data_IF_840491879611
#
_entry.id   IF_840491879611
#
_cell.length_a   1.000
_cell.length_b   1.000
_cell.length_c   1.000
_cell.angle_alpha   90.00
_cell.angle_beta   90.00
_cell.angle_gamma   90.00
#
_symmetry.space_group_name_H-M   'P 1'
#
loop_
_entity.id
_entity.type
_entity.pdbx_description
1 polymer ?
#
# COMPACT_ATOMS: atom_id res chain seq x y z
N UNK A 1 14.49 -22.15 0.09
CA UNK A 1 14.78 -21.75 1.46
C UNK A 1 16.51 -21.35 0.86
N UNK A 2 16.54 -20.25 -0.23
CA UNK A 2 17.72 -19.98 -1.30
C UNK A 2 18.35 -18.63 -0.30
N UNK A 3 17.72 -18.17 0.83
CA UNK A 3 18.16 -17.05 1.39
C UNK A 3 19.08 -17.54 2.89
N UNK A 4 19.05 -18.36 2.75
CA UNK A 4 19.80 -19.05 4.05
C UNK A 4 19.55 -18.69 5.57
N UNK A 5 18.08 -17.86 5.59
CA UNK A 5 17.47 -17.57 6.76
C UNK A 5 17.58 -18.76 7.97
N UNK A 6 17.46 -18.75 9.27
CA UNK A 6 17.22 -19.64 10.16
C UNK A 6 15.89 -20.44 10.00
N UNK A 7 15.96 -21.67 9.98
CA UNK A 7 14.73 -22.39 9.85
C UNK A 7 13.69 -22.10 11.03
N UNK A 8 14.30 -20.99 12.43
CA UNK A 8 13.67 -20.66 13.21
C UNK A 8 12.89 -19.91 13.02
N UNK A 9 13.05 -18.68 11.63
CA UNK A 9 12.76 -17.80 10.76
C UNK A 9 10.93 -17.67 11.11
N UNK A 10 10.20 -16.82 11.84
CA UNK A 10 8.73 -16.62 11.61
C UNK A 10 8.42 -16.15 10.17
N UNK A 11 7.60 -16.79 9.52
CA UNK A 11 6.71 -16.19 8.51
C UNK A 11 5.34 -15.90 8.27
N UNK A 12 5.17 -14.50 7.64
CA UNK A 12 3.55 -14.51 7.74
C UNK A 12 3.37 -14.13 6.51
N UNK A 13 3.22 -14.80 6.04
CA UNK A 13 2.20 -15.42 4.32
C UNK A 13 1.04 -13.49 4.38
N UNK A 14 1.30 -12.68 3.59
CA UNK A 14 0.15 -11.64 3.31
C UNK A 14 -0.17 -11.80 1.16
N UNK A 15 -1.53 -12.53 1.28
CA UNK A 15 -1.68 -13.08 0.37
C UNK A 15 -3.44 -12.00 -0.07
N UNK A 16 -3.41 -11.84 -1.26
CA UNK A 16 -5.26 -11.12 -1.57
C UNK A 16 -5.07 -10.21 -1.10
N UNK A 17 -4.49 -9.37 -0.35
CA UNK A 17 -4.93 -7.92 -0.09
C UNK A 17 -4.44 -6.74 -0.94
N UNK A 18 -3.84 -7.11 -2.32
CA UNK A 18 -3.94 -6.04 -3.42
C UNK A 18 -3.08 -4.86 -3.15
N UNK A 19 -3.00 -3.73 -3.13
CA UNK A 19 -2.13 -2.59 -3.69
C UNK A 19 -1.72 -2.14 -2.34
N UNK A 20 -2.82 -2.46 -1.16
CA UNK A 20 -1.87 -1.89 0.08
C UNK A 20 -1.28 -3.01 0.70
N UNK A 21 -1.12 -3.92 0.39
CA UNK A 21 -0.26 -5.01 0.95
C UNK A 21 1.09 -4.58 1.40
N UNK A 22 1.70 -3.95 0.94
CA UNK A 22 3.06 -3.17 1.25
C UNK A 22 2.82 -2.50 2.23
N UNK A 23 2.20 -1.65 2.24
CA UNK A 23 1.62 -0.62 3.46
C UNK A 23 1.27 -1.93 4.66
N UNK A 24 0.09 -2.68 4.98
CA UNK A 24 -0.47 -3.49 5.60
C UNK A 24 1.23 -4.57 6.20
N UNK A 25 2.01 -4.59 5.25
CA UNK A 25 3.21 -5.75 5.51
C UNK A 25 4.20 -4.87 6.56
N UNK A 26 4.05 -3.42 6.29
CA UNK A 26 4.91 -2.75 7.35
C UNK A 26 4.40 -2.46 8.19
N UNK A 27 3.07 -2.29 8.71
CA UNK A 27 2.17 -2.38 9.66
C UNK A 27 2.57 -3.96 10.87
N UNK A 28 2.29 -4.82 10.13
CA UNK A 28 2.76 -6.07 10.95
C UNK A 28 4.14 -6.21 11.10
N UNK A 29 4.72 -5.49 10.42
CA UNK A 29 6.25 -5.65 10.75
C UNK A 29 6.79 -5.39 11.74
N UNK A 30 6.28 -3.54 11.86
CA UNK A 30 6.61 -2.49 12.59
C UNK A 30 5.85 -3.46 14.36
N UNK A 31 4.38 -3.98 14.22
CA UNK A 31 3.90 -4.31 15.74
C UNK A 31 5.13 -5.48 15.98
N UNK A 32 5.53 -6.35 15.19
CA UNK A 32 5.85 -7.63 15.33
C UNK A 32 8.04 -6.87 16.21
N UNK A 33 8.54 -6.07 15.33
CA UNK A 33 9.46 -4.93 15.48
C UNK A 33 9.47 -4.71 17.10
N UNK A 34 8.52 -4.33 17.44
CA UNK A 34 8.08 -3.32 18.76
C UNK A 34 8.19 -4.27 19.96
N UNK A 35 7.95 -5.72 19.52
CA UNK A 35 7.84 -6.77 21.14
C UNK A 35 9.53 -6.81 21.08
N UNK A 36 10.35 -6.83 20.63
CA UNK A 36 11.96 -6.92 20.70
C UNK A 36 12.57 -6.55 19.95
N UNK A 37 14.10 -6.09 20.54
CA UNK A 37 15.17 -5.12 19.17
C UNK A 37 15.78 -6.10 19.04
N UNK A 38 15.90 -7.09 18.85
CA UNK A 38 16.31 -8.08 18.09
C UNK A 38 15.71 -8.86 16.71
N UNK A 39 13.98 -8.44 16.87
CA UNK A 39 12.65 -9.24 15.65
C UNK A 39 13.13 -7.98 14.54
N UNK A 40 14.16 -8.65 13.93
CA UNK A 40 14.42 -7.86 12.71
C UNK A 40 13.45 -8.40 11.34
N UNK A 41 12.72 -7.42 10.47
CA UNK A 41 11.72 -8.29 9.67
C UNK A 41 12.25 -8.05 8.34
N UNK A 42 12.40 -8.91 7.77
CA UNK A 42 12.78 -8.59 5.96
C UNK A 42 11.12 -9.04 5.19
N UNK A 43 10.52 -7.70 4.41
CA UNK A 43 9.60 -7.72 4.09
C UNK A 43 10.29 -7.84 2.42
N UNK A 44 9.23 -8.49 1.72
CA UNK A 44 9.42 -9.50 0.74
C UNK A 44 8.40 -8.83 -0.23
N UNK A 45 7.87 -8.18 -1.16
CA UNK A 45 6.33 -7.67 -2.17
C UNK A 45 6.85 -8.65 -3.03
N UNK A 46 6.06 -9.42 -4.20
CA UNK A 46 5.83 -9.76 -5.11
C UNK A 46 4.89 -9.31 -5.39
N UNK A 47 4.67 -8.47 -7.26
CA UNK A 47 3.61 -8.51 -7.33
C UNK A 47 3.44 -9.31 -8.68
N UNK A 48 2.82 -10.14 -10.08
CA UNK A 48 2.56 -10.85 -10.64
C UNK A 48 1.54 -10.48 -11.88
N UNK A 49 0.97 -9.14 -12.14
CA UNK A 49 -0.04 -8.95 -12.45
C UNK A 49 -0.15 -9.35 -13.91
N UNK A 50 0.99 -9.60 -14.96
CA UNK A 50 0.62 -10.17 -16.05
C UNK A 50 0.57 -11.55 -15.96
N UNK A 51 0.17 -12.37 -14.82
CA UNK A 51 -0.62 -13.13 -14.59
C UNK A 51 -2.02 -13.34 -14.60
N UNK A 52 -2.44 -12.03 -14.25
CA UNK A 52 -3.99 -11.17 -14.25
C UNK A 52 -4.54 -11.25 -15.56
N UNK A 53 -3.90 -11.24 -16.39
CA UNK A 53 -3.80 -10.43 -18.07
C UNK A 53 -5.33 -11.08 -19.02
N UNK A 54 -6.41 -10.79 -19.43
CA UNK A 54 -7.38 -11.22 -20.40
C UNK A 54 -7.44 -11.26 -21.14
N UNK A 55 -6.69 -11.86 -21.95
CA UNK A 55 -6.74 -10.91 -23.62
C UNK A 55 -7.82 -11.05 -24.57
N UNK A 56 -8.90 -12.12 -23.99
CA UNK A 56 -10.03 -12.21 -25.02
C UNK A 56 -11.45 -10.95 -23.90
N UNK A 57 -10.90 -10.27 -22.94
CA UNK A 57 -11.86 -9.49 -22.33
C UNK A 57 -11.62 -7.96 -22.47
N UNK A 58 -12.69 -7.52 -23.80
CA UNK A 58 -12.73 -6.71 -25.05
C UNK A 58 -13.64 -5.40 -23.89
N UNK A 59 -13.32 -5.53 -22.88
CA UNK A 59 -13.74 -4.26 -21.77
C UNK A 59 -13.06 -3.23 -22.18
N UNK A 60 -13.46 -1.96 -21.60
CA UNK A 60 -12.49 -0.69 -21.46
C UNK A 60 -11.60 -0.72 -19.84
N UNK A 61 -12.86 -1.52 -19.13
CA UNK A 61 -11.91 -1.73 -17.87
C UNK A 61 -10.25 -2.33 -17.95
N UNK A 62 -10.81 -3.70 -18.95
CA UNK A 62 -9.49 -4.68 -18.78
C UNK A 62 -8.50 -4.14 -19.66
N UNK A 63 -8.95 -3.41 -20.79
CA UNK A 63 -7.30 -3.12 -21.61
C UNK A 63 -6.62 -1.52 -20.25
N UNK A 64 -7.66 -1.09 -19.67
CA UNK A 64 -7.10 -0.46 -18.72
C UNK A 64 -5.88 -0.83 -18.07
N UNK A 65 -6.28 -1.86 -17.25
CA UNK A 65 -6.10 -2.67 -16.01
C UNK A 65 -4.80 -2.88 -17.00
N UNK A 66 -4.81 -3.69 -17.98
CA UNK A 66 -3.53 -4.13 -18.61
C UNK A 66 -2.41 -3.47 -18.69
N UNK A 67 -2.71 -1.83 -18.90
CA UNK A 67 -1.79 -0.80 -19.42
C UNK A 67 -1.17 -0.14 -18.01
N UNK A 68 -1.80 -0.42 -17.07
CA UNK A 68 -1.59 0.19 -15.76
C UNK A 68 -0.82 -0.59 -14.49
N UNK A 69 -0.81 -2.05 -15.07
CA UNK A 69 -0.32 -2.80 -14.42
C UNK A 69 0.65 -3.38 -14.83
N UNK A 70 1.89 -3.57 -14.07
CA UNK A 70 3.26 -4.65 -14.64
C UNK A 70 4.01 -5.45 -13.52
N UNK A 71 4.32 -6.64 -13.43
CA UNK A 71 5.37 -7.24 -12.61
C UNK A 71 6.09 -6.49 -11.55
N UNK A 72 6.40 -7.27 -10.68
CA UNK A 72 7.83 -6.53 -10.28
C UNK A 72 7.67 -7.22 -8.53
N UNK A 73 9.12 -7.11 -7.96
CA UNK A 73 9.57 -7.27 -7.11
C UNK A 73 10.45 -6.46 -6.11
N UNK A 74 10.06 -6.44 -4.96
CA UNK A 74 10.85 -5.13 -4.01
C UNK A 74 10.89 -6.04 -2.81
N UNK A 75 11.96 -5.53 -1.81
CA UNK A 75 12.39 -5.68 -0.78
C UNK A 75 12.85 -4.93 0.58
N UNK A 76 12.42 -4.61 1.02
CA UNK A 76 13.11 -3.65 2.54
C UNK A 76 13.36 -4.66 4.07
N UNK A 77 14.28 -4.18 4.51
CA UNK A 77 14.47 -4.84 5.85
C UNK A 77 14.15 -4.05 7.13
N UNK A 78 13.13 -4.07 7.67
CA UNK A 78 12.97 -3.15 9.03
C UNK A 78 13.69 -4.01 10.39
N UNK A 79 14.30 -2.87 10.74
CA UNK A 79 15.21 -3.21 11.98
C UNK A 79 14.77 -2.47 13.14
N UNK A 80 14.52 -3.65 14.60
CA UNK A 80 13.65 -3.56 15.18
C UNK A 80 14.81 -2.73 16.87
N UNK A 81 15.87 -2.46 16.22
CA UNK A 81 16.70 -1.31 17.03
C UNK A 81 17.64 -0.27 15.57
N UNK A 82 17.84 0.47 16.49
CA UNK A 82 18.15 2.35 16.39
C UNK A 82 19.71 2.24 15.52
N UNK A 83 20.24 1.00 15.51
CA UNK A 83 21.54 0.73 15.06
C UNK A 83 21.84 1.07 13.26
N UNK A 84 21.15 1.09 12.83
CA UNK A 84 21.00 1.25 11.33
C UNK A 84 20.73 2.56 11.08
N UNK A 85 21.09 2.90 10.06
CA UNK A 85 20.83 4.43 9.52
C UNK A 85 19.59 4.24 8.17
N UNK A 86 18.48 5.07 8.26
CA UNK A 86 17.29 5.12 7.33
C UNK A 86 16.22 5.80 8.06
N UNK A 87 14.95 5.39 7.47
CA UNK A 87 13.95 6.20 7.95
C UNK A 87 12.88 5.49 9.44
N UNK A 88 12.76 6.38 10.30
CA UNK A 88 12.05 5.59 11.30
C UNK A 88 10.73 5.36 11.11
N UNK A 89 9.80 4.40 11.74
CA UNK A 89 8.45 4.04 11.64
C UNK A 89 7.84 5.03 13.06
N UNK A 90 7.23 6.17 12.44
CA UNK A 90 6.83 7.11 14.28
C UNK A 90 5.50 6.39 14.74
N UNK A 91 4.79 6.57 13.49
CA UNK A 91 3.31 5.83 13.68
C UNK A 91 2.74 4.60 12.10
N UNK A 92 1.74 3.94 12.70
CA UNK A 92 0.97 2.95 11.50
C UNK A 92 -0.28 3.40 12.16
N UNK A 93 -1.56 2.88 11.24
CA UNK A 93 -2.86 3.20 11.23
C UNK A 93 -3.22 2.35 10.28
N UNK A 94 -4.56 1.95 9.78
CA UNK A 94 -5.41 1.30 9.07
C UNK A 94 -6.68 1.47 9.32
N UNK A 95 -7.22 1.84 7.78
CA UNK A 95 -8.34 1.95 7.75
C UNK A 95 -9.65 1.76 7.14
N UNK A 96 -10.35 0.59 6.97
CA UNK A 96 -10.95 0.06 6.08
C UNK A 96 -12.46 1.28 6.00
N UNK A 97 -12.60 1.45 4.54
CA UNK A 97 -13.76 2.53 4.22
C UNK A 97 -15.15 1.53 4.31
N UNK A 98 -16.25 2.00 5.24
CA UNK A 98 -17.56 1.05 5.27
C UNK A 98 -18.34 1.39 3.61
N UNK A 99 -18.77 0.17 3.35
CA UNK A 99 -19.80 0.09 2.26
C UNK A 99 -18.86 -0.11 0.98
N UNK A 100 -17.24 0.00 1.11
CA UNK A 100 -16.66 0.19 -0.09
C UNK A 100 -15.94 -1.10 -0.85
N UNK A 101 -16.58 -1.83 -0.89
CA UNK A 101 -16.51 -4.13 -1.35
C UNK A 101 -16.03 -3.88 -2.62
N UNK A 102 -16.98 -3.09 -3.20
CA UNK A 102 -17.43 -2.76 -4.76
C UNK A 102 -16.42 -1.96 -5.20
N UNK A 103 -15.30 -1.07 -4.82
CA UNK A 103 -14.60 -0.04 -5.40
C UNK A 103 -13.60 -0.99 -5.79
N UNK A 104 -13.11 -2.20 -5.15
CA UNK A 104 -11.72 -2.37 -5.91
C UNK A 104 -11.80 -3.98 -5.66
N UNK A 105 -12.07 -4.92 -6.55
CA UNK A 105 -11.98 -6.22 -6.81
C UNK A 105 -11.58 -6.99 -7.28
N UNK A 106 -11.64 -8.61 -7.49
CA UNK A 106 -11.38 -9.32 -8.02
C UNK A 106 -12.15 -10.27 -8.20
N UNK A 107 -13.06 -10.40 -9.72
CA UNK A 107 -13.87 -11.43 -9.24
C UNK A 107 -13.32 -13.02 -10.22
N UNK A 108 -13.28 -13.95 -9.14
CA UNK A 108 -12.52 -15.02 -9.80
C UNK A 108 -13.29 -15.69 -10.63
N UNK A 109 -12.66 -16.38 -11.87
CA UNK A 109 -13.41 -17.44 -12.56
C UNK A 109 -12.58 -18.28 -13.07
N UNK A 110 -13.05 -18.94 -14.20
CA UNK A 110 -12.46 -20.23 -14.41
C UNK A 110 -11.42 -19.90 -15.40
N UNK A 111 -11.13 -18.27 -15.94
CA UNK A 111 -9.73 -17.96 -16.31
C UNK A 111 -9.25 -17.18 -15.51
N UNK A 112 -9.26 -17.40 -14.30
CA UNK A 112 -8.35 -16.94 -13.35
C UNK A 112 -8.99 -15.13 -12.59
N UNK A 113 -7.92 -14.78 -12.50
CA UNK A 113 -8.46 -13.38 -11.64
C UNK A 113 -8.77 -12.16 -12.62
N UNK A 114 -9.86 -11.50 -12.03
CA UNK A 114 -10.77 -10.42 -13.33
C UNK A 114 -10.57 -9.15 -12.17
N UNK A 115 -9.85 -8.03 -12.43
CA UNK A 115 -9.46 -7.28 -11.87
C UNK A 115 -10.50 -6.59 -12.04
N UNK A 116 -11.63 -5.52 -11.03
CA UNK A 116 -12.35 -4.37 -11.31
C UNK A 116 -12.46 -3.19 -10.34
N UNK A 117 -12.04 -2.19 -11.06
CA UNK A 117 -12.41 -0.56 -10.48
C UNK A 117 -13.51 -0.05 -10.51
N UNK A 118 -14.41 0.51 -9.46
CA UNK A 118 -15.04 1.16 -9.76
C UNK A 118 -14.67 3.34 -9.43
N UNK A 119 -15.63 3.43 -10.33
CA UNK A 119 -15.41 4.87 -10.61
C UNK A 119 -15.63 6.04 -9.16
N UNK A 120 -16.21 5.53 -8.46
CA UNK A 120 -16.41 5.86 -7.02
C UNK A 120 -15.35 5.56 -6.21
N UNK A 121 -14.42 4.88 -6.28
CA UNK A 121 -13.22 4.94 -5.46
C UNK A 121 -12.45 6.46 -5.80
N UNK A 122 -12.49 6.97 -6.70
CA UNK A 122 -11.80 8.64 -6.51
C UNK A 122 -12.55 9.43 -5.67
N UNK A 123 -13.83 9.26 -5.69
CA UNK A 123 -14.74 10.08 -5.10
C UNK A 123 -14.49 9.72 -3.14
N UNK A 124 -13.87 8.80 -2.74
CA UNK A 124 -14.19 8.53 -1.64
C UNK A 124 -12.69 9.39 -0.54
N UNK A 125 -11.50 9.56 -1.38
CA UNK A 125 -10.68 10.12 -1.15
C UNK A 125 -11.19 11.27 0.11
N UNK A 126 -12.50 12.17 -0.24
CA UNK A 126 -12.77 13.35 0.55
C UNK A 126 -13.13 12.67 2.40
N UNK A 127 -13.51 10.98 2.11
CA UNK A 127 -13.58 10.73 3.50
C UNK A 127 -12.12 9.62 3.92
N UNK A 128 -11.56 9.37 3.17
CA UNK A 128 -10.14 9.16 3.66
C UNK A 128 -9.24 10.20 4.46
N UNK A 129 -8.92 10.88 3.92
CA UNK A 129 -8.17 12.24 3.89
C UNK A 129 -8.11 12.99 5.46
N UNK A 130 -9.42 12.55 6.03
CA UNK A 130 -9.58 12.67 7.40
C UNK A 130 -9.12 11.80 8.46
N UNK A 131 -8.92 10.82 8.17
CA UNK A 131 -8.29 9.90 8.33
C UNK A 131 -6.68 9.65 8.30
N UNK A 132 -5.81 10.29 7.69
CA UNK A 132 -4.71 10.24 7.15
C UNK A 132 -4.19 11.59 8.37
N UNK A 133 -4.84 12.67 8.03
CA UNK A 133 -4.64 13.80 8.66
C UNK A 133 -4.62 13.92 10.22
N UNK A 134 -5.71 12.58 11.07
CA UNK A 134 -5.55 12.01 12.14
C UNK A 134 -4.18 11.38 12.67
N UNK A 135 -3.90 10.19 11.51
CA UNK A 135 -2.42 9.51 11.97
C UNK A 135 -1.32 10.82 12.13
N UNK A 136 -1.43 11.98 11.05
CA UNK A 136 -0.31 12.58 11.12
C UNK A 136 -0.01 13.25 12.79
N UNK A 137 -1.37 13.91 12.79
CA UNK A 137 -1.71 14.59 14.54
C UNK A 137 -1.48 13.43 15.57
N UNK A 138 -1.61 12.21 15.70
CA UNK A 138 -1.43 11.43 16.13
C UNK A 138 0.25 11.23 16.52
N UNK A 139 0.62 11.09 15.36
CA UNK A 139 2.82 10.84 15.40
C UNK A 139 3.16 11.65 15.58
N UNK A 140 2.95 13.57 15.02
CA UNK A 140 3.74 14.32 14.90
C UNK A 140 2.79 15.40 15.76
N UNK A 141 2.02 15.62 16.00
CA UNK A 141 1.06 16.72 16.18
C UNK A 141 1.28 17.88 15.00
N UNK A 142 1.26 17.66 14.01
CA UNK A 142 1.17 18.49 13.11
C UNK A 142 0.28 18.18 11.80
N UNK A 143 -0.40 19.38 10.81
CA UNK A 143 -1.16 18.72 9.93
C UNK A 143 -0.28 17.59 8.83
N UNK A 144 -0.92 17.35 7.88
CA UNK A 144 -0.17 16.54 6.92
C UNK A 144 0.63 17.40 5.96
N UNK A 145 0.09 18.49 5.70
CA UNK A 145 0.82 19.91 4.77
C UNK A 145 2.09 20.26 5.16
N UNK A 146 2.46 20.28 6.28
CA UNK A 146 3.82 20.50 7.11
C UNK A 146 4.77 19.43 6.62
N UNK A 147 4.32 18.21 5.90
CA UNK A 147 5.41 17.30 6.31
C UNK A 147 6.31 17.62 4.95
N UNK A 148 7.84 16.99 5.15
CA UNK A 148 8.63 17.38 4.31
C UNK A 148 8.42 16.61 2.79
N UNK A 149 8.08 15.32 2.79
CA UNK A 149 7.40 14.22 1.21
C UNK A 149 6.42 13.63 1.32
N UNK A 150 6.08 13.36 0.29
CA UNK A 150 5.05 11.95 0.75
C UNK A 150 5.09 11.10 -0.30
N UNK A 151 4.50 9.82 -0.58
CA UNK A 151 4.66 8.75 -0.51
C UNK A 151 3.26 8.13 -1.03
N UNK A 152 2.54 8.07 -2.00
CA UNK A 152 1.11 7.47 -1.99
C UNK A 152 1.52 6.71 -2.96
N UNK A 153 1.06 5.45 -2.69
CA UNK A 153 0.50 4.47 -4.03
C UNK A 153 -1.01 4.92 -4.62
N UNK A 154 -0.82 5.51 -5.45
CA UNK A 154 -2.40 6.22 -6.34
C UNK A 154 -2.13 4.68 -7.70
N UNK A 155 -3.71 4.40 -8.21
CA UNK A 155 -4.03 3.45 -8.97
C UNK A 155 -4.20 4.54 -10.35
N UNK A 156 -3.88 5.98 -10.08
CA UNK A 156 -3.49 6.90 -11.18
C UNK A 156 -3.82 8.10 -10.81
N UNK A 157 -3.60 9.28 -11.70
CA UNK A 157 -3.42 10.83 -11.50
C UNK A 157 -4.06 11.24 -10.27
N UNK A 158 -5.82 11.09 -11.26
CA UNK A 158 -6.66 11.93 -10.20
C UNK A 158 -6.78 11.33 -8.73
N UNK A 159 -6.16 10.40 -8.03
CA UNK A 159 -6.24 10.06 -6.97
C UNK A 159 -5.37 10.59 -6.35
N UNK A 160 -4.26 11.03 -6.81
CA UNK A 160 -3.24 11.84 -6.02
C UNK A 160 -3.91 13.28 -5.80
N UNK A 161 -4.05 14.00 -7.02
CA UNK A 161 -4.93 15.36 -7.27
C UNK A 161 -5.95 15.28 -6.28
N UNK A 162 -6.50 14.39 -6.05
CA UNK A 162 -7.96 14.02 -5.09
C UNK A 162 -7.57 14.08 -3.21
N UNK A 163 -6.49 13.74 -3.38
CA UNK A 163 -5.60 13.69 -1.71
C UNK A 163 -4.25 15.11 -1.70
N UNK A 164 -4.04 15.43 -2.45
CA UNK A 164 -3.24 16.45 -2.69
C UNK A 164 -4.61 17.93 -2.41
N UNK A 165 -5.57 17.90 -2.47
CA UNK A 165 -6.69 18.73 -2.46
C UNK A 165 -7.35 18.50 -1.14
N UNK A 166 -7.37 17.47 -0.65
CA UNK A 166 -8.34 17.41 0.60
C UNK A 166 -7.26 17.22 1.36
N UNK A 167 -5.87 17.00 1.61
CA UNK A 167 -4.68 16.94 2.36
C UNK A 167 -4.52 18.48 2.92
N UNK A 168 -4.67 19.60 1.37
CA UNK A 168 -3.58 21.30 1.39
C UNK A 168 -2.46 20.37 1.27
N UNK A 169 -2.05 19.79 0.17
CA UNK A 169 -1.02 19.33 -0.01
C UNK A 169 0.40 20.52 -0.46
N UNK A 170 1.39 20.79 -0.02
CA UNK A 170 1.91 21.81 -1.06
C UNK A 170 2.51 21.26 -2.35
N UNK A 171 2.26 20.81 -3.57
CA UNK A 171 2.32 20.41 -5.28
C UNK A 171 3.41 19.85 -5.34
N UNK A 172 4.66 20.70 -4.64
CA UNK A 172 6.17 20.50 -4.79
C UNK A 172 6.75 19.50 -4.03
N UNK A 173 6.01 18.66 -2.72
CA UNK A 173 6.37 18.42 -2.13
C UNK A 173 5.96 16.24 -2.59
N UNK A 174 5.07 16.37 -3.64
CA UNK A 174 4.50 15.20 -3.89
C UNK A 174 4.89 14.58 -4.65
N UNK A 175 5.75 13.60 -4.57
CA UNK A 175 6.59 12.56 -5.23
C UNK A 175 5.58 11.72 -6.33
N UNK A 176 5.80 11.97 -7.78
CA UNK A 176 4.56 11.21 -8.64
C UNK A 176 6.27 9.97 -8.95
#
# INVERSE_FOLDING_TARGET
NDLGLPNSTIQLPIAQLGCVAGAAAINRAHDFATLKADNHVLIVSLEFSSLCYQPDDTKLHSFISAALFGDAVSACVLRADDKAKGFRIKATDSFFLPKSEHFIKYDVKDTGFHFTLDKAVMNSIKDVAPVIERLNQAGYQQNCAQDDFFIFHTGGRKILDELVRHLDLPSDRVLA
#
